data_IF_927835253874
#
_entry.id   IF_927835253874
#
_cell.length_a   1.000
_cell.length_b   1.000
_cell.length_c   1.000
_cell.angle_alpha   90.00
_cell.angle_beta   90.00
_cell.angle_gamma   90.00
#
_symmetry.space_group_name_H-M   'P 1'
#
loop_
_entity.id
_entity.type
_entity.pdbx_description
1 polymer ?
#
# COMPACT_ATOMS: atom_id res chain seq x y z
N UNK A 1 -22.41 41.82 -0.65
CA UNK A 1 -21.84 41.40 -1.43
C UNK A 1 -21.75 39.96 -0.92
N UNK A 2 -22.25 38.65 -1.21
CA UNK A 2 -21.77 37.34 -0.58
C UNK A 2 -20.99 37.04 -1.39
N UNK A 3 -19.38 36.92 -1.23
CA UNK A 3 -18.43 35.98 -1.65
C UNK A 3 -18.96 34.51 -1.49
N UNK A 4 -19.28 33.83 -2.84
CA UNK A 4 -20.04 32.31 -3.15
C UNK A 4 -18.06 31.72 -2.97
N UNK A 5 -18.37 31.02 -1.64
CA UNK A 5 -16.77 30.18 -2.00
C UNK A 5 -16.18 29.61 -3.29
N UNK A 6 -15.23 29.85 -3.71
CA UNK A 6 -14.67 29.28 -5.15
C UNK A 6 -14.85 28.25 -4.80
N UNK A 7 -14.94 27.01 -4.25
CA UNK A 7 -15.07 25.57 -4.30
C UNK A 7 -16.69 25.13 -4.75
N UNK A 8 -17.90 26.33 -4.58
CA UNK A 8 -19.21 25.99 -4.97
C UNK A 8 -19.42 26.27 -6.00
N UNK A 9 -18.55 27.47 -7.20
CA UNK A 9 -18.27 28.21 -8.01
C UNK A 9 -17.75 26.77 -8.99
N UNK A 10 -16.36 26.31 -8.54
CA UNK A 10 -16.17 24.83 -9.15
C UNK A 10 -17.02 24.17 -9.71
N UNK A 11 -17.41 23.71 -8.89
CA UNK A 11 -18.61 22.66 -8.82
C UNK A 11 -19.86 22.84 -9.56
N UNK A 12 -20.20 24.16 -9.54
CA UNK A 12 -21.60 24.68 -10.72
C UNK A 12 -20.71 24.54 -11.79
N UNK A 13 -19.47 25.42 -12.22
CA UNK A 13 -19.18 25.39 -13.61
C UNK A 13 -18.70 23.64 -14.06
N UNK A 14 -18.54 23.08 -13.62
CA UNK A 14 -18.09 21.52 -13.76
C UNK A 14 -19.51 20.72 -14.51
N UNK A 15 -20.60 21.10 -13.61
CA UNK A 15 -21.94 20.45 -13.75
C UNK A 15 -22.54 21.08 -15.04
N UNK A 16 -22.01 22.81 -15.34
CA UNK A 16 -22.71 23.14 -16.63
C UNK A 16 -21.88 22.22 -18.17
N UNK A 17 -20.65 21.94 -18.05
CA UNK A 17 -19.80 21.29 -19.03
C UNK A 17 -20.09 20.12 -19.12
N UNK A 18 -21.17 18.89 -18.26
CA UNK A 18 -22.13 18.09 -18.55
C UNK A 18 -23.13 17.64 -18.88
N UNK A 19 -23.80 18.95 -19.31
CA UNK A 19 -25.28 19.26 -20.21
C UNK A 19 -25.22 18.28 -21.63
N UNK A 20 -26.10 17.98 -22.29
CA UNK A 20 -26.16 17.66 -23.54
C UNK A 20 -25.47 18.52 -24.60
N UNK A 21 -24.76 18.07 -25.55
CA UNK A 21 -24.31 18.75 -26.52
C UNK A 21 -22.73 19.87 -26.50
N UNK A 22 -22.42 19.01 -24.79
CA UNK A 22 -21.12 19.60 -24.83
C UNK A 22 -20.04 17.99 -24.05
N UNK A 23 -20.10 17.58 -22.92
CA UNK A 23 -19.07 16.34 -22.71
C UNK A 23 -20.50 15.42 -21.82
N UNK A 24 -21.32 15.15 -23.14
CA UNK A 24 -22.35 13.91 -22.72
C UNK A 24 -22.20 12.59 -22.80
N UNK A 25 -20.98 12.23 -22.95
CA UNK A 25 -20.14 10.78 -22.69
C UNK A 25 -19.47 10.85 -21.42
N UNK A 26 -19.68 10.12 -20.04
CA UNK A 26 -18.72 9.67 -19.20
C UNK A 26 -18.21 8.58 -19.31
N UNK A 27 -16.24 8.59 -19.65
CA UNK A 27 -16.03 7.55 -19.36
C UNK A 27 -15.24 6.87 -18.14
N UNK A 28 -15.56 6.47 -17.42
CA UNK A 28 -15.19 5.91 -16.03
C UNK A 28 -13.89 5.20 -16.32
N UNK A 29 -12.41 5.79 -16.35
CA UNK A 29 -11.84 4.87 -16.30
C UNK A 29 -10.99 4.62 -15.23
N UNK A 30 -11.34 3.63 -14.06
CA UNK A 30 -10.57 2.92 -13.12
C UNK A 30 -9.48 2.01 -12.99
N UNK A 31 -8.88 2.58 -11.82
CA UNK A 31 -7.63 1.63 -11.80
C UNK A 31 -6.70 0.42 -12.20
N UNK A 32 -5.69 0.32 -12.78
CA UNK A 32 -5.40 -0.85 -13.62
C UNK A 32 -5.28 -2.39 -12.76
N UNK A 33 -6.05 -2.94 -13.44
CA UNK A 33 -5.48 -4.73 -12.80
C UNK A 33 -4.28 -5.08 -13.23
N UNK A 34 -3.70 -6.07 -12.57
CA UNK A 34 -2.46 -6.51 -12.15
C UNK A 34 -1.32 -6.60 -13.69
N UNK A 35 -2.44 -6.85 -14.52
CA UNK A 35 -1.83 -7.29 -16.27
C UNK A 35 -1.50 -5.26 -16.44
N UNK A 36 -2.34 -4.70 -16.61
CA UNK A 36 -2.38 -3.49 -17.17
C UNK A 36 -1.28 -2.71 -15.59
N UNK A 37 -1.21 -2.74 -14.67
CA UNK A 37 -0.12 -2.52 -13.73
C UNK A 37 1.14 -2.81 -13.68
N UNK A 38 1.13 -4.05 -14.67
CA UNK A 38 2.39 -4.46 -14.59
C UNK A 38 3.01 -3.86 -16.40
N UNK A 39 2.08 -3.79 -17.37
CA UNK A 39 2.34 -2.90 -18.25
C UNK A 39 2.76 -1.57 -18.01
N UNK A 40 2.02 -0.90 -17.28
CA UNK A 40 2.69 0.55 -16.80
C UNK A 40 3.60 1.10 -15.99
N UNK A 41 4.07 0.04 -15.57
CA UNK A 41 5.64 -0.27 -14.82
C UNK A 41 6.51 -0.78 -16.08
N UNK A 42 6.06 -1.51 -16.76
CA UNK A 42 7.41 -1.87 -18.24
C UNK A 42 7.08 -0.15 -18.66
N UNK A 43 6.63 0.72 -18.70
CA UNK A 43 6.84 1.59 -19.52
C UNK A 43 7.41 2.52 -18.68
N UNK A 44 7.35 3.06 -17.05
CA UNK A 44 8.12 3.57 -16.54
C UNK A 44 9.64 3.16 -16.14
N UNK A 45 9.75 1.85 -16.30
CA UNK A 45 10.93 1.42 -16.04
C UNK A 45 12.27 1.58 -16.77
N UNK A 46 11.63 1.64 -18.34
CA UNK A 46 12.59 1.92 -19.15
C UNK A 46 13.36 3.28 -18.96
N UNK A 47 12.56 4.67 -17.90
CA UNK A 47 13.57 5.56 -17.94
C UNK A 47 14.53 5.39 -17.03
N UNK A 48 14.82 4.30 -16.14
CA UNK A 48 16.07 4.19 -15.21
C UNK A 48 17.01 2.71 -15.43
N UNK A 49 17.60 3.20 -14.77
CA UNK A 49 18.82 1.50 -14.62
C UNK A 49 17.95 0.62 -13.80
N UNK A 50 17.72 -0.90 -13.85
CA UNK A 50 17.42 -1.51 -12.92
C UNK A 50 17.80 -2.80 -13.10
N UNK A 51 18.32 -3.45 -12.08
CA UNK A 51 18.99 -4.54 -11.82
C UNK A 51 18.46 -5.98 -12.26
N UNK A 52 18.50 -6.89 -12.80
CA UNK A 52 18.55 -8.25 -13.47
C UNK A 52 17.28 -8.37 -12.05
N UNK A 53 17.29 -8.31 -10.63
CA UNK A 53 16.68 -9.16 -9.86
C UNK A 53 15.01 -8.61 -9.91
N UNK A 54 14.80 -7.20 -10.62
CA UNK A 54 13.39 -6.44 -10.96
C UNK A 54 12.54 -6.92 -11.22
N UNK A 55 11.35 -7.84 -10.66
CA UNK A 55 10.64 -8.56 -11.24
C UNK A 55 9.07 -7.96 -11.10
N UNK A 56 8.79 -7.27 -12.45
CA UNK A 56 7.81 -6.35 -12.64
C UNK A 56 6.61 -6.91 -12.03
N UNK A 57 6.44 -8.09 -12.68
CA UNK A 57 4.77 -8.52 -12.29
C UNK A 57 4.21 -8.91 -10.29
N UNK A 58 5.73 -8.93 -9.72
CA UNK A 58 5.92 -9.23 -8.37
C UNK A 58 5.46 -7.71 -7.64
N UNK A 59 6.03 -6.54 -8.13
CA UNK A 59 5.68 -4.82 -8.09
C UNK A 59 4.44 -5.11 -8.27
N UNK A 60 3.62 -5.33 -9.81
CA UNK A 60 2.84 -5.35 -9.89
C UNK A 60 1.21 -6.22 -8.75
N UNK A 61 1.83 -7.22 -8.57
CA UNK A 61 0.57 -7.41 -7.40
C UNK A 61 0.88 -7.41 -6.30
N UNK A 62 1.90 -6.36 -5.87
CA UNK A 62 2.52 -5.89 -4.64
C UNK A 62 1.56 -4.58 -4.46
N UNK A 63 1.15 -4.25 -5.29
CA UNK A 63 0.37 -2.72 -5.52
C UNK A 63 -0.98 -2.71 -5.78
N UNK A 64 -1.81 -3.31 -5.03
CA UNK A 64 -3.11 -3.46 -5.52
C UNK A 64 -3.72 -1.48 -5.08
N UNK A 65 -4.66 -1.30 -6.26
CA UNK A 65 -6.13 -0.22 -6.28
C UNK A 65 -4.83 0.96 -6.57
N UNK A 66 -3.06 0.85 -6.98
CA UNK A 66 -2.34 1.78 -7.78
C UNK A 66 -3.12 2.43 -9.09
N UNK A 67 -2.78 3.51 -9.09
CA UNK A 67 -3.45 4.41 -10.30
C UNK A 67 -2.72 4.35 -11.38
N UNK A 68 -1.95 4.50 -12.45
CA UNK A 68 -0.66 5.23 -13.04
C UNK A 68 0.46 5.86 -13.32
N UNK A 69 -0.61 6.88 -12.07
CA UNK A 69 0.02 8.02 -11.42
C UNK A 69 1.04 7.88 -10.13
N UNK A 70 0.06 6.29 -9.38
CA UNK A 70 0.97 6.21 -8.14
C UNK A 70 2.06 5.33 -8.45
N UNK A 71 2.66 4.60 -9.74
CA UNK A 71 2.87 3.53 -10.31
C UNK A 71 3.56 4.30 -10.96
N UNK A 72 3.87 5.76 -11.52
CA UNK A 72 4.73 6.18 -12.26
C UNK A 72 6.07 7.30 -10.61
N UNK A 73 4.95 7.30 -9.42
CA UNK A 73 5.89 7.45 -8.55
C UNK A 73 6.56 6.83 -8.05
N UNK A 74 5.89 5.54 -7.91
CA UNK A 74 6.91 4.41 -7.07
C UNK A 74 8.21 4.32 -7.81
N UNK A 75 8.30 4.29 -8.99
CA UNK A 75 9.55 4.08 -9.67
C UNK A 75 10.32 5.20 -9.53
N UNK A 76 10.14 6.66 -9.58
CA UNK A 76 10.29 8.02 -9.59
C UNK A 76 11.09 7.75 -7.86
N UNK A 77 10.63 7.20 -6.95
CA UNK A 77 11.15 7.27 -5.67
C UNK A 77 11.99 5.91 -5.39
N UNK A 78 11.79 4.86 -5.86
CA UNK A 78 12.91 3.78 -6.46
C UNK A 78 14.09 4.77 -6.80
N UNK A 79 14.54 5.23 -7.40
CA UNK A 79 15.16 5.78 -8.40
C UNK A 79 16.04 6.83 -7.37
N UNK A 80 14.98 7.46 -6.72
CA UNK A 80 15.59 8.59 -6.00
C UNK A 80 16.34 7.66 -4.58
N UNK A 81 15.52 6.51 -4.30
CA UNK A 81 16.21 5.76 -2.69
C UNK A 81 17.67 5.02 -3.21
N UNK A 82 17.65 4.71 -4.24
CA UNK A 82 19.03 4.14 -5.15
C UNK A 82 19.59 4.98 -5.38
N UNK A 83 19.87 6.48 -5.88
CA UNK A 83 20.78 7.55 -5.82
C UNK A 83 21.29 8.18 -4.38
N UNK A 84 20.04 8.20 -2.99
CA UNK A 84 20.58 8.20 -1.74
C UNK A 84 21.18 7.53 -1.60
N UNK A 85 21.31 5.91 -1.72
CA UNK A 85 22.05 5.32 -1.75
C UNK A 85 23.87 4.87 -2.68
N UNK A 86 23.62 5.97 -3.60
CA UNK A 86 25.05 5.68 -4.34
C UNK A 86 25.15 4.79 -5.28
N UNK A 87 23.76 4.00 -5.39
CA UNK A 87 23.58 3.12 -6.37
C UNK A 87 23.44 3.36 -7.98
N UNK A 88 23.95 2.90 -8.63
CA UNK A 88 23.62 3.19 -10.55
C UNK A 88 22.57 2.94 -11.22
N UNK A 89 21.93 1.40 -9.88
CA UNK A 89 20.85 0.18 -10.58
C UNK A 89 20.11 0.44 -9.39
N UNK A 90 18.85 0.36 -9.65
CA UNK A 90 17.52 0.49 -8.86
C UNK A 90 17.42 -0.82 -8.73
N UNK A 91 17.17 -1.56 -7.06
CA UNK A 91 17.29 -3.06 -6.86
C UNK A 91 16.01 -3.49 -6.88
N UNK A 92 15.48 -4.86 -6.73
CA UNK A 92 13.81 -4.91 -6.33
C UNK A 92 13.79 -4.60 -4.87
N UNK A 93 15.03 -4.57 -3.99
CA UNK A 93 15.09 -3.70 -2.38
C UNK A 93 14.28 -2.60 -2.63
N UNK A 94 15.16 -1.66 -3.64
CA UNK A 94 15.18 -0.08 -3.30
C UNK A 94 13.14 0.09 -3.81
N UNK A 95 12.93 -0.95 -4.45
CA UNK A 95 11.68 -0.69 -5.24
C UNK A 95 10.57 -1.11 -3.84
N UNK A 96 10.88 -2.37 -2.90
CA UNK A 96 10.11 -2.74 -1.85
C UNK A 96 9.94 -1.82 -0.71
N UNK A 97 11.27 -1.05 -1.11
CA UNK A 97 11.21 0.31 0.18
C UNK A 97 10.85 1.57 -0.36
N UNK A 98 10.52 1.93 -1.61
CA UNK A 98 9.61 3.04 -2.49
C UNK A 98 8.46 2.47 -2.24
N UNK A 99 7.75 1.54 -2.19
CA UNK A 99 6.61 1.53 -1.80
C UNK A 99 6.10 1.26 -0.58
N UNK A 100 6.81 0.58 0.36
CA UNK A 100 6.24 0.87 1.75
C UNK A 100 6.20 2.75 2.05
N UNK A 101 7.21 3.14 1.38
CA UNK A 101 7.37 4.59 1.27
C UNK A 101 6.19 5.58 1.17
N UNK A 102 5.79 4.85 -0.22
CA UNK A 102 4.59 5.27 -0.84
C UNK A 102 3.02 5.18 -0.18
N UNK A 103 2.88 3.51 0.18
CA UNK A 103 2.10 3.27 0.68
C UNK A 103 1.32 3.44 2.54
N UNK A 104 2.42 4.00 3.08
CA UNK A 104 2.53 4.22 4.65
C UNK A 104 3.21 5.30 4.97
N UNK A 105 3.89 5.92 4.04
CA UNK A 105 4.74 7.42 4.00
C UNK A 105 6.24 6.71 4.71
N UNK A 106 7.07 7.93 5.30
CA UNK A 106 8.12 7.63 5.74
C UNK A 106 8.33 7.16 6.34
N UNK A 107 9.86 6.30 6.48
CA UNK A 107 10.40 5.54 8.21
C UNK A 107 10.38 6.74 9.23
N UNK A 108 9.86 6.14 10.23
CA UNK A 108 10.49 7.30 11.52
C UNK A 108 11.41 6.61 12.80
N UNK A 109 12.61 7.20 11.48
CA UNK A 109 13.80 6.74 11.84
C UNK A 109 14.65 7.37 13.22
N UNK A 110 13.36 8.75 13.35
CA UNK A 110 13.90 9.19 14.86
C UNK A 110 13.11 8.72 16.32
N UNK A 111 12.23 8.32 16.14
CA UNK A 111 11.39 7.44 16.98
C UNK A 111 11.98 6.59 17.47
N UNK A 112 12.72 6.96 18.97
CA UNK A 112 13.10 5.71 20.32
C UNK A 112 12.25 5.18 20.59
N UNK A 113 11.55 3.78 20.27
CA UNK A 113 11.00 3.30 21.03
C UNK A 113 11.73 2.31 22.07
N UNK A 114 11.34 2.45 23.20
CA UNK A 114 11.70 1.42 24.11
C UNK A 114 11.86 -0.05 24.09
N UNK A 115 12.34 -0.83 24.42
CA UNK A 115 12.59 -2.02 24.30
C UNK A 115 10.94 -3.22 24.85
N UNK A 116 10.91 -2.43 25.39
CA UNK A 116 9.24 -2.63 26.23
C UNK A 116 7.92 -2.50 25.00
N UNK A 117 8.11 -1.29 24.57
CA UNK A 117 7.65 -0.73 23.25
C UNK A 117 7.60 -1.77 22.11
N UNK A 118 8.76 -2.34 21.93
CA UNK A 118 9.42 -3.00 20.49
C UNK A 118 8.84 -4.95 21.21
N UNK A 119 9.10 -4.95 22.07
CA UNK A 119 8.30 -6.05 22.57
C UNK A 119 6.78 -6.60 21.91
N UNK A 120 6.63 -5.05 22.53
CA UNK A 120 4.86 -4.87 22.38
C UNK A 120 4.35 -5.10 21.23
N UNK A 121 4.96 -4.48 20.51
CA UNK A 121 4.75 -4.34 19.50
C UNK A 121 5.13 -5.66 18.31
N UNK A 122 6.26 -6.08 18.70
CA UNK A 122 6.77 -7.31 17.82
C UNK A 122 5.39 -8.66 18.13
N UNK A 123 5.49 -8.97 19.67
CA UNK A 123 4.15 -9.96 19.44
C UNK A 123 2.78 -9.17 19.18
N UNK A 124 2.67 -8.06 18.58
CA UNK A 124 1.30 -7.82 18.31
C UNK A 124 0.71 -8.32 17.05
N UNK A 125 1.90 -7.86 16.01
CA UNK A 125 2.21 -7.96 15.04
C UNK A 125 2.54 -9.41 14.89
N UNK A 126 3.08 -10.18 15.55
CA UNK A 126 3.27 -12.00 15.40
C UNK A 126 1.51 -12.64 15.49
N UNK A 127 0.98 -11.96 16.50
CA UNK A 127 -0.49 -12.34 16.73
C UNK A 127 -0.58 -12.03 15.39
N UNK A 128 -1.24 -11.13 14.60
CA UNK A 128 -2.06 -10.78 12.89
C UNK A 128 -1.22 -11.83 12.19
N UNK A 129 0.27 -12.01 12.49
CA UNK A 129 0.85 -12.68 11.35
C UNK A 129 0.55 -14.82 11.78
N UNK A 130 0.34 -14.97 13.27
CA UNK A 130 0.11 -16.33 13.53
C UNK A 130 -0.76 -16.51 13.12
N UNK A 131 -2.32 -15.94 13.09
CA UNK A 131 -3.85 -16.05 12.82
C UNK A 131 -3.77 -15.82 11.04
N UNK A 132 -3.09 -15.11 10.41
CA UNK A 132 -3.28 -15.15 8.88
C UNK A 132 -2.42 -16.43 8.87
N UNK A 133 -1.38 -17.01 8.68
CA UNK A 133 -0.95 -17.89 8.72
C UNK A 133 -2.03 -19.56 8.90
N UNK A 134 -2.57 -19.11 9.67
CA UNK A 134 -3.87 -20.23 10.23
C UNK A 134 -4.78 -19.94 9.35
N UNK A 135 -5.43 -19.06 9.56
CA UNK A 135 -6.98 -18.68 8.28
C UNK A 135 -6.96 -18.70 6.76
N UNK A 136 -7.41 -19.86 6.55
CA UNK A 136 -7.57 -20.45 4.78
C UNK A 136 -7.90 -19.22 4.39
N UNK A 137 -8.74 -18.80 4.50
CA UNK A 137 -9.58 -17.33 3.88
C UNK A 137 -8.53 -16.42 3.79
N UNK A 138 -7.55 -15.99 4.58
CA UNK A 138 -6.68 -14.98 4.82
C UNK A 138 -5.87 -15.28 3.35
N UNK A 139 -5.22 -13.52 2.98
CA UNK A 139 -4.57 -13.64 2.09
C UNK A 139 -2.83 -14.00 2.53
N UNK A 140 -1.66 -14.32 1.34
CA UNK A 140 -0.49 -14.35 1.93
C UNK A 140 -0.18 -13.65 2.67
N UNK A 141 0.66 -13.75 3.43
CA UNK A 141 1.56 -12.73 4.22
C UNK A 141 2.80 -12.19 2.99
N UNK A 142 2.91 -11.20 3.10
CA UNK A 142 4.12 -10.23 2.26
C UNK A 142 5.22 -10.04 2.92
N UNK A 143 4.54 -9.38 4.30
CA UNK A 143 5.85 -8.79 4.97
C UNK A 143 4.99 -8.49 6.67
N UNK A 144 6.32 -8.97 7.25
CA UNK A 144 5.85 -8.22 8.58
C UNK A 144 7.01 -7.30 9.26
N UNK A 145 6.75 -6.31 10.02
CA UNK A 145 7.57 -5.51 10.35
C UNK A 145 7.54 -4.92 11.75
N UNK A 146 7.83 -4.40 12.18
CA UNK A 146 8.32 -3.47 13.50
C UNK A 146 8.34 -1.94 13.65
N UNK A 147 9.19 -1.78 12.42
CA UNK A 147 9.55 -0.49 11.87
C UNK A 147 8.49 0.52 12.03
N UNK A 148 8.32 2.03 12.91
CA UNK A 148 7.28 2.57 12.66
C UNK A 148 7.12 3.47 11.11
N UNK A 149 6.66 3.13 10.50
CA UNK A 149 6.06 4.29 9.62
C UNK A 149 4.84 5.11 9.64
N UNK A 150 4.72 6.09 9.51
CA UNK A 150 3.68 7.18 9.20
C UNK A 150 3.16 7.30 11.07
N UNK A 151 1.60 6.52 11.35
CA UNK A 151 1.07 6.33 12.31
C UNK A 151 0.94 4.80 13.13
N UNK A 152 1.91 3.70 12.21
CA UNK A 152 1.68 2.53 12.72
C UNK A 152 3.07 2.57 13.49
N UNK A 153 3.06 1.71 14.67
CA UNK A 153 4.26 1.02 15.38
C UNK A 153 4.93 -0.10 14.54
N UNK A 154 4.01 -0.77 13.88
CA UNK A 154 4.03 -1.75 13.20
C UNK A 154 3.61 -2.31 12.00
N UNK A 155 3.87 -3.36 11.31
CA UNK A 155 2.51 -3.98 10.49
C UNK A 155 2.82 -5.49 9.79
N UNK A 156 1.63 -6.00 9.31
CA UNK A 156 1.60 -7.02 8.60
C UNK A 156 0.86 -6.97 7.47
N UNK A 157 1.46 -6.95 6.31
CA UNK A 157 1.75 -7.22 5.14
C UNK A 157 0.58 -7.93 4.46
N UNK A 158 -0.73 -8.26 4.36
CA UNK A 158 -0.95 -9.74 3.59
C UNK A 158 -1.01 -9.24 1.69
N UNK A 159 -0.97 -9.86 0.99
CA UNK A 159 -1.26 -9.41 -0.66
C UNK A 159 -2.15 -10.21 -1.16
N UNK A 160 -3.47 -9.70 -1.71
CA UNK A 160 -4.36 -11.24 -2.57
C UNK A 160 -3.55 -11.64 -3.63
N UNK A 161 -3.26 -12.90 -4.22
CA UNK A 161 -2.43 -13.29 -5.80
C UNK A 161 -3.09 -13.10 -6.87
N UNK A 162 -4.99 -12.68 -6.45
CA UNK A 162 -5.26 -11.94 -7.94
C UNK A 162 -6.14 -10.47 -7.09
N UNK A 163 -6.52 -10.11 -7.83
CA UNK A 163 -7.34 -9.02 -8.38
C UNK A 163 -8.58 -9.23 -7.54
N UNK A 164 -9.39 -8.88 -6.29
CA UNK A 164 -10.42 -9.56 -5.55
C UNK A 164 -11.60 -8.20 -6.26
N UNK A 165 -12.31 -8.88 -6.96
CA UNK A 165 -13.85 -7.89 -7.21
C UNK A 165 -14.83 -8.25 -6.22
N UNK A 166 -14.87 -9.14 -4.93
CA UNK A 166 -15.72 -9.67 -4.34
C UNK A 166 -15.57 -9.91 -2.71
N UNK A 167 -15.92 -10.20 -2.13
CA UNK A 167 -15.60 -10.55 -0.63
C UNK A 167 -16.26 -11.47 0.07
N UNK A 168 -15.67 -12.85 0.28
CA UNK A 168 -16.62 -13.63 0.95
C UNK A 168 -16.74 -13.71 2.15
N UNK A 169 -18.06 -14.10 2.85
CA UNK A 169 -18.16 -14.32 4.18
C UNK A 169 -17.10 -14.78 4.94
N UNK A 170 -16.14 -16.38 4.52
CA UNK A 170 -15.53 -16.51 4.71
C UNK A 170 -14.15 -15.58 5.03
N UNK A 171 -13.64 -14.96 3.56
CA UNK A 171 -13.17 -13.87 4.12
C UNK A 171 -13.48 -12.84 4.97
N UNK A 172 -14.31 -12.07 4.92
CA UNK A 172 -14.23 -11.37 5.83
C UNK A 172 -14.31 -12.05 7.41
N UNK A 173 -14.91 -12.85 7.70
CA UNK A 173 -14.36 -13.56 9.47
C UNK A 173 -12.93 -13.68 9.10
N UNK A 174 -12.32 -14.47 8.17
CA UNK A 174 -10.58 -14.16 8.55
C UNK A 174 -10.07 -13.29 8.73
N UNK A 175 -10.40 -12.01 8.33
CA UNK A 175 -10.28 -10.91 8.47
C UNK A 175 -10.35 -9.85 9.45
N UNK A 176 -11.43 -10.51 10.09
CA UNK A 176 -11.57 -9.96 11.67
C UNK A 176 -10.82 -10.67 12.60
N UNK A 177 -10.84 -12.23 12.20
CA UNK A 177 -9.69 -13.15 13.33
C UNK A 177 -8.63 -12.71 13.02
N UNK A 178 -8.13 -11.89 12.12
CA UNK A 178 -6.44 -11.53 11.87
C UNK A 178 -6.33 -10.50 12.67
N UNK A 179 -7.20 -9.52 11.93
CA UNK A 179 -7.27 -8.44 13.25
C UNK A 179 -7.33 -8.09 14.88
N UNK A 180 -8.31 -9.21 15.08
CA UNK A 180 -8.00 -9.34 16.68
C UNK A 180 -6.80 -9.85 17.24
N UNK A 181 -6.03 -10.70 16.03
CA UNK A 181 -4.97 -11.47 16.61
C UNK A 181 -3.77 -10.98 17.41
N UNK A 182 -3.18 -9.72 16.67
CA UNK A 182 -2.65 -8.34 17.68
C UNK A 182 -3.03 -7.99 19.17
N UNK A 183 -4.54 -7.88 19.65
CA UNK A 183 -5.06 -7.63 20.71
C UNK A 183 -4.96 -9.21 21.48
N UNK A 184 -5.15 -10.10 21.15
CA UNK A 184 -4.83 -11.16 22.00
C UNK A 184 -3.64 -12.00 22.03
N UNK A 185 -2.84 -11.73 21.11
CA UNK A 185 -1.32 -12.13 21.69
C UNK A 185 -0.73 -11.20 22.87
N UNK A 186 -1.29 -10.07 22.59
CA UNK A 186 -0.71 -8.80 23.89
C UNK A 186 -1.44 -9.50 24.88
N UNK A 187 -2.97 -9.89 25.35
CA UNK A 187 -3.73 -10.53 26.05
C UNK A 187 -2.92 -11.77 26.72
N UNK A 188 -2.34 -12.08 26.20
CA UNK A 188 -2.04 -13.92 26.05
C UNK A 188 -0.10 -13.95 27.00
N UNK A 189 0.72 -12.49 26.42
CA UNK A 189 1.65 -12.50 26.76
C UNK A 189 2.26 -11.75 28.18
N UNK A 190 1.14 -10.23 27.80
CA UNK A 190 1.25 -9.33 28.85
C UNK A 190 0.45 -9.58 30.01
N UNK A 191 -0.79 -10.35 29.60
CA UNK A 191 -1.92 -9.92 30.59
C UNK A 191 -2.92 -8.92 30.03
N UNK A 192 -3.78 -8.60 31.04
CA UNK A 192 -4.89 -6.95 30.97
C UNK A 192 -4.08 -6.01 31.34
N UNK A 193 -3.87 -5.03 30.54
CA UNK A 193 -3.70 -3.63 31.33
C UNK A 193 -4.12 -2.99 30.40
#
# INVERSE_FOLDING_TARGET
TLHGSSAASDVYKRQALLRPGRFDRQVVVGNPDIIGREQILKVHVKKINTGPDVKLRTIARGTPGFSGADLANLINESALLAARKNKRVVTMSDIEEAKDKVMMGAERRSMVMSEDEKKLTAYHEGGHAIVALNEKASDPIHKATIIPRGRALGMVMRLPERDQLSVTREKMHADIAVAMGGRIAEEIIFGHD
#
